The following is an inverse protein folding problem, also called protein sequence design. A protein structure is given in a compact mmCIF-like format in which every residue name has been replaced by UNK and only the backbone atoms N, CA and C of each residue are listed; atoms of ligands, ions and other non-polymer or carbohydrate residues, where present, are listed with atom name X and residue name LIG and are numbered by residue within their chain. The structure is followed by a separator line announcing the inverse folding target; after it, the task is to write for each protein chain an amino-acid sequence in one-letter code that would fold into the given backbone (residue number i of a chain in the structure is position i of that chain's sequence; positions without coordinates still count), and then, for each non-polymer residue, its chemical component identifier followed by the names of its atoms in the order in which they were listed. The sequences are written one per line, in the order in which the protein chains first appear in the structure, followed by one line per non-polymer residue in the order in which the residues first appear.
data_IF_662527605303
#
_entry.id   IF_662527605303
#
_cell.length_a   1.000
_cell.length_b   1.000
_cell.length_c   1.000
_cell.angle_alpha   90.00
_cell.angle_beta   90.00
_cell.angle_gamma   90.00
#
_symmetry.space_group_name_H-M   'P 1'
#
loop_
_entity.id
_entity.type
_entity.pdbx_description
1 polymer ?
#
# COMPACT_ATOMS: atom_id res chain seq x y z
N UNK A 1 -1.11 -2.73 -5.11
CA UNK A 1 -1.35 -1.10 -5.03
C UNK A 1 0.00 -0.58 -4.15
N UNK A 2 0.98 0.15 -4.46
CA UNK A 2 2.08 0.21 -3.46
C UNK A 2 2.93 1.28 -3.25
N UNK A 3 1.87 2.38 -3.33
CA UNK A 3 1.88 3.97 -3.45
C UNK A 3 2.58 4.78 -2.44
N UNK A 4 2.47 4.58 -0.92
CA UNK A 4 2.86 4.59 0.13
C UNK A 4 4.26 3.57 0.69
N UNK A 5 4.66 2.44 -0.28
CA UNK A 5 6.06 1.58 0.10
C UNK A 5 7.18 2.90 -0.34
N UNK A 6 8.09 2.74 0.80
CA UNK A 6 9.46 3.43 0.19
C UNK A 6 10.49 2.75 -1.00
N UNK A 7 10.70 4.31 -1.64
CA UNK A 7 11.25 3.39 -3.40
C UNK A 7 12.88 2.65 -3.03
N UNK A 8 12.74 2.52 -1.68
CA UNK A 8 13.71 1.54 -1.05
C UNK A 8 13.56 -0.06 -0.86
N UNK A 9 12.14 -0.21 -1.10
CA UNK A 9 11.31 -1.25 -0.80
C UNK A 9 10.34 -1.73 -2.85
N UNK A 10 10.77 -1.06 -3.12
CA UNK A 10 10.56 -0.98 -4.88
C UNK A 10 9.14 -0.42 -5.17
N UNK A 11 8.79 0.81 -4.03
CA UNK A 11 7.44 1.68 -3.82
C UNK A 11 7.22 2.53 -4.38
N UNK A 12 6.24 3.56 -4.44
CA UNK A 12 6.55 4.99 -5.23
C UNK A 12 6.67 5.86 -4.24
N UNK A 13 6.88 5.88 -2.57
CA UNK A 13 7.32 6.60 -2.27
C UNK A 13 6.33 7.73 -2.00
N UNK A 14 4.58 7.80 -2.23
CA UNK A 14 3.93 8.55 -2.12
C UNK A 14 3.50 9.14 -1.05
N UNK A 15 2.96 9.79 -0.45
CA UNK A 15 2.35 10.76 0.86
C UNK A 15 0.81 10.21 0.88
N UNK A 16 0.07 10.79 1.97
CA UNK A 16 -0.73 10.38 2.04
C UNK A 16 -2.20 11.49 1.41
N UNK A 17 -1.50 12.33 0.80
CA UNK A 17 -2.38 13.32 -0.18
C UNK A 17 -2.33 12.72 -1.73
N UNK A 18 -1.43 11.70 -1.99
CA UNK A 18 -1.34 11.40 -3.16
C UNK A 18 -2.16 10.21 -2.97
N UNK A 19 -2.07 9.09 -1.83
CA UNK A 19 -3.18 8.07 -1.30
C UNK A 19 -4.73 8.32 -1.77
N UNK A 20 -4.79 9.91 -1.57
CA UNK A 20 -6.07 10.08 -1.26
C UNK A 20 -6.61 10.51 -2.52
N UNK A 21 -6.01 11.23 -3.55
CA UNK A 21 -6.10 11.85 -4.85
C UNK A 21 -5.94 10.16 -5.84
N UNK A 22 -5.30 9.10 -5.29
CA UNK A 22 -5.93 7.53 -5.50
C UNK A 22 -6.98 7.23 -5.99
N UNK A 23 -7.69 7.26 -4.26
CA UNK A 23 -8.86 7.01 -3.66
C UNK A 23 -10.11 7.65 -4.46
N UNK A 24 -9.54 9.07 -4.62
CA UNK A 24 -10.71 9.99 -5.04
C UNK A 24 -10.81 9.69 -6.65
N UNK A 25 -10.25 8.96 -7.05
CA UNK A 25 -9.92 8.96 -8.71
C UNK A 25 -11.15 7.72 -9.31
N UNK A 26 -10.96 6.61 -8.22
CA UNK A 26 -11.14 5.56 -8.33
C UNK A 26 -12.49 5.49 -8.12
N UNK A 27 -13.04 6.65 -7.10
CA UNK A 27 -14.59 6.18 -6.78
C UNK A 27 -15.56 7.31 -7.54
N UNK A 28 -14.65 8.61 -8.68
CA UNK A 28 -14.79 9.05 -9.50
C UNK A 28 -15.07 8.74 -10.47
N UNK A 29 -14.52 7.68 -11.07
CA UNK A 29 -14.66 6.47 -11.92
C UNK A 29 -15.86 5.84 -11.71
N UNK A 30 -16.25 5.72 -10.82
CA UNK A 30 -17.55 4.66 -10.25
C UNK A 30 -16.91 3.52 -9.59
N UNK A 31 -15.71 3.17 -9.17
CA UNK A 31 -15.02 2.18 -8.78
C UNK A 31 -15.38 2.01 -7.37
N UNK A 32 -14.79 0.91 -6.38
CA UNK A 32 -14.67 1.03 -4.96
C UNK A 32 -13.38 1.26 -4.79
N UNK A 33 -13.23 2.17 -3.85
CA UNK A 33 -12.05 2.66 -3.15
C UNK A 33 -11.42 1.38 -2.34
N UNK A 34 -12.46 0.79 -1.79
CA UNK A 34 -12.74 0.02 -0.36
C UNK A 34 -11.26 -0.59 -0.26
N UNK A 35 -10.78 -1.81 -1.49
CA UNK A 35 -9.94 -3.05 -1.57
C UNK A 35 -8.62 -1.92 -1.46
N UNK A 36 -8.57 -0.92 -2.39
CA UNK A 36 -6.85 -0.32 -2.72
C UNK A 36 -6.87 0.22 -1.21
N UNK A 37 -7.81 1.12 -0.21
CA UNK A 37 -7.73 1.37 0.77
C UNK A 37 -7.10 0.52 1.82
N UNK A 38 -8.17 -0.84 2.26
CA UNK A 38 -7.60 -1.76 2.71
C UNK A 38 -6.00 -2.23 2.36
N UNK A 39 -5.96 -2.32 1.37
CA UNK A 39 -4.42 -2.24 1.27
C UNK A 39 -3.19 -1.58 1.90
N UNK A 40 -3.54 -0.33 1.54
CA UNK A 40 -2.63 0.79 1.43
C UNK A 40 -2.60 0.69 3.36
N UNK A 41 -3.59 0.89 3.98
CA UNK A 41 -3.22 0.53 5.65
C UNK A 41 -2.99 0.15 6.16
N UNK A 42 -3.15 -1.25 5.74
CA UNK A 42 -2.41 -2.60 6.50
C UNK A 42 -1.01 -2.36 6.37
N UNK A 43 -0.72 -2.16 5.16
CA UNK A 43 1.35 -1.85 5.24
C UNK A 43 1.52 -0.72 5.49
N UNK A 44 0.88 0.50 6.15
CA UNK A 44 0.91 1.08 6.81
C UNK A 44 1.49 0.61 8.49
N UNK A 45 0.74 -0.43 8.70
CA UNK A 45 1.06 -1.05 10.20
C UNK A 45 2.68 -1.62 9.94
N UNK A 46 3.29 -2.44 9.04
CA UNK A 46 4.58 -3.30 8.31
C UNK A 46 5.42 -1.80 8.65
N UNK A 47 5.12 -0.62 7.39
CA UNK A 47 6.00 0.10 7.57
C UNK A 47 6.82 1.05 9.04
N UNK A 48 5.46 1.39 9.81
CA UNK A 48 5.52 2.23 10.67
C UNK A 48 6.10 1.04 12.25
N UNK A 49 5.84 0.11 12.59
CA UNK A 49 5.86 -1.25 13.41
C UNK A 49 6.85 -2.07 13.14
N UNK A 50 6.67 -2.47 11.92
CA UNK A 50 7.49 -3.78 11.38
C UNK A 50 8.80 -3.53 12.09
N UNK A 51 9.98 -5.05 12.17
CA UNK A 51 11.09 -4.90 12.39
C UNK A 51 11.73 -4.58 11.27
N UNK A 52 13.07 -4.63 10.89
CA UNK A 52 14.26 -4.43 9.77
C UNK A 52 13.66 -5.41 8.92
N UNK A 53 14.20 -6.80 9.32
CA UNK A 53 13.98 -7.86 9.10
C UNK A 53 12.35 -8.32 7.95
N UNK A 54 11.40 -8.11 8.86
CA UNK A 54 9.84 -7.89 8.37
C UNK A 54 10.17 -7.35 7.50
N UNK A 55 9.89 -5.72 7.27
CA UNK A 55 10.31 -4.25 6.33
C UNK A 55 10.79 -5.36 5.33
N UNK A 56 12.05 -5.69 5.16
CA UNK A 56 13.57 -6.08 3.77
C UNK A 56 12.24 -7.74 3.29
N UNK A 57 11.47 -8.39 4.06
CA UNK A 57 10.95 -9.50 3.81
C UNK A 57 9.73 -9.42 3.48
N UNK A 58 9.00 -8.48 3.78
CA UNK A 58 7.85 -8.48 2.73
C UNK A 58 7.37 -7.26 1.71
N UNK A 59 7.97 -6.24 2.88
CA UNK A 59 7.58 -4.59 1.81
C UNK A 59 7.95 -4.84 -0.26
N UNK A 60 9.35 -5.89 -0.57
CA UNK A 60 9.62 -5.63 -1.77
C UNK A 60 8.27 -7.10 -2.46
N UNK A 61 8.20 -7.81 -1.99
CA UNK A 61 7.26 -8.61 -2.50
C UNK A 61 5.52 -8.08 -2.31
N UNK A 62 5.28 -7.03 -1.50
CA UNK A 62 3.67 -6.32 -1.33
C UNK A 62 3.96 -5.28 -2.57
N UNK A 63 5.21 -4.57 -2.50
CA UNK A 63 4.90 -3.94 -4.01
C UNK A 63 5.59 -4.29 -5.34
N UNK A 64 5.70 -5.23 -5.57
CA UNK A 64 5.37 -5.86 -6.98
C UNK A 64 4.61 -6.51 -7.10
N UNK A 65 3.37 -6.79 -6.33
CA UNK A 65 2.54 -7.76 -6.11
C UNK A 65 2.28 -9.26 -5.89
N UNK A 66 3.76 -9.40 -5.75
CA UNK A 66 3.59 -10.98 -5.65
C UNK A 66 3.12 -11.27 -4.06
N UNK A 67 2.31 -10.66 -3.21
CA UNK A 67 2.12 -10.70 -2.21
C UNK A 67 0.85 -9.62 -1.61
N UNK A 68 -0.22 -9.46 -1.17
CA UNK A 68 -0.66 -8.90 -0.93
C UNK A 68 -1.46 -8.63 0.84
N UNK A 69 -1.08 -7.54 1.51
CA UNK A 69 -2.13 -7.99 3.00
C UNK A 69 -3.16 -6.66 2.93
N UNK A 70 -4.12 -7.82 3.07
CA UNK A 70 -5.65 -7.56 3.42
C UNK A 70 -6.10 -8.61 4.48
N UNK A 71 -7.34 -7.54 4.87
CA UNK A 71 -8.28 -8.60 5.76
C UNK A 71 -9.39 -9.14 5.12
N UNK A 72 -9.95 -8.93 3.49
CA UNK A 72 -11.38 -9.49 3.12
C UNK A 72 -10.51 -9.89 1.77
N UNK A 73 -11.10 -10.97 1.32
CA UNK A 73 -10.84 -11.32 0.48
C UNK A 73 -10.96 -11.33 -1.16
#
# INVERSE_FOLDING_TARGET
MAALIPQEYGGSGLGLTEASVIMEEINRCGGNSGACHGQMYNMGTLLRHGSEAQKRAYLPKIANGELRLQSMA
#
